data_IF_885733639055
#
_entry.id   IF_885733639055
#
_cell.length_a   1.000
_cell.length_b   1.000
_cell.length_c   1.000
_cell.angle_alpha   90.00
_cell.angle_beta   90.00
_cell.angle_gamma   90.00
#
_symmetry.space_group_name_H-M   'P 1'
#
loop_
_entity.id
_entity.type
_entity.pdbx_description
1 polymer ?
#
# COMPACT_ATOMS: atom_id res chain seq x y z
N UNK A 1 -4.01 -35.05 27.66
CA UNK A 1 -5.01 -34.41 26.62
C UNK A 1 -5.56 -33.57 27.66
N UNK A 2 -5.86 -32.63 27.54
CA UNK A 2 -7.19 -31.51 28.28
C UNK A 2 -7.79 -30.49 27.35
N UNK A 3 -8.81 -31.13 26.83
CA UNK A 3 -9.70 -30.53 25.07
C UNK A 3 -10.12 -29.16 26.55
N UNK A 4 -10.17 -28.15 25.58
CA UNK A 4 -10.21 -26.77 25.93
C UNK A 4 -11.31 -26.50 25.35
N UNK A 5 -12.81 -26.95 25.90
CA UNK A 5 -13.80 -26.70 25.54
C UNK A 5 -13.79 -24.54 25.47
N UNK A 6 -14.45 -24.52 24.29
CA UNK A 6 -14.26 -22.62 23.85
C UNK A 6 -15.62 -22.23 24.67
N UNK A 7 -15.78 -21.61 25.90
CA UNK A 7 -16.73 -21.13 26.18
C UNK A 7 -17.15 -19.71 26.68
N UNK A 8 -16.61 -19.00 25.15
CA UNK A 8 -17.19 -17.59 25.38
C UNK A 8 -18.06 -17.65 24.67
N UNK A 9 -19.18 -16.07 24.81
CA UNK A 9 -20.35 -15.86 23.82
C UNK A 9 -19.97 -15.49 22.61
N UNK A 10 -18.67 -15.09 22.25
CA UNK A 10 -17.87 -14.20 20.95
C UNK A 10 -18.05 -15.52 19.84
N UNK A 11 -17.42 -16.91 20.44
CA UNK A 11 -17.57 -17.73 19.73
C UNK A 11 -18.72 -18.44 19.88
N UNK A 12 -19.72 -18.49 19.98
CA UNK A 12 -21.02 -18.70 20.21
C UNK A 12 -22.04 -17.94 18.95
N UNK A 13 -21.33 -17.05 18.72
CA UNK A 13 -22.05 -16.18 17.76
C UNK A 13 -21.54 -16.13 16.07
N UNK A 14 -20.01 -16.51 15.99
CA UNK A 14 -19.58 -17.04 14.86
C UNK A 14 -20.37 -18.44 14.19
N UNK A 15 -20.68 -19.12 14.94
CA UNK A 15 -21.17 -20.11 14.62
C UNK A 15 -23.01 -19.82 14.34
N UNK A 16 -23.45 -19.04 14.86
CA UNK A 16 -24.97 -18.44 14.72
C UNK A 16 -25.13 -17.81 13.46
N UNK A 17 -23.92 -17.60 12.48
CA UNK A 17 -23.85 -16.62 11.28
C UNK A 17 -24.00 -17.35 10.33
N UNK A 18 -24.11 -18.58 10.09
CA UNK A 18 -24.29 -19.35 8.90
C UNK A 18 -23.24 -19.69 8.37
N UNK A 19 -21.99 -19.92 9.12
CA UNK A 19 -20.92 -20.27 8.24
C UNK A 19 -21.29 -21.62 7.68
N UNK A 20 -22.22 -21.75 7.22
CA UNK A 20 -22.03 -23.36 6.34
C UNK A 20 -20.71 -23.39 5.27
N UNK A 21 -20.15 -24.44 5.40
CA UNK A 21 -18.62 -24.21 4.35
C UNK A 21 -19.00 -24.28 3.10
N UNK A 22 -19.13 -22.86 2.80
CA UNK A 22 -18.87 -22.40 1.97
C UNK A 22 -17.42 -21.80 1.42
N UNK A 23 -16.98 -22.32 0.49
CA UNK A 23 -15.61 -21.66 0.09
C UNK A 23 -15.50 -20.62 0.18
N UNK A 24 -14.78 -19.82 0.68
CA UNK A 24 -14.76 -18.34 0.60
C UNK A 24 -13.15 -18.33 0.05
N UNK A 25 -13.08 -17.63 -0.57
CA UNK A 25 -12.45 -17.20 -1.63
C UNK A 25 -11.07 -17.18 -0.87
N UNK A 26 -9.73 -17.04 -1.03
CA UNK A 26 -8.79 -17.00 -0.56
C UNK A 26 -8.56 -15.57 -1.41
N UNK A 27 -8.24 -14.84 -0.61
CA UNK A 27 -7.97 -13.08 -0.55
C UNK A 27 -6.36 -13.24 -0.70
N UNK A 28 -6.06 -12.11 -1.91
CA UNK A 28 -5.27 -11.20 -1.75
C UNK A 28 -5.02 -9.85 -0.80
N UNK A 29 -4.52 -9.19 -0.29
CA UNK A 29 -4.90 -7.51 -0.09
C UNK A 29 -3.42 -6.62 -0.07
N UNK A 30 -3.72 -6.01 -0.70
CA UNK A 30 -2.92 -4.78 -0.95
C UNK A 30 -3.21 -3.40 -0.22
N UNK A 31 -2.38 -2.99 0.13
CA UNK A 31 -2.13 -1.46 1.27
C UNK A 31 -1.54 -0.58 0.34
N UNK A 32 -2.66 0.53 0.17
CA UNK A 32 -1.79 1.86 -1.28
C UNK A 32 -1.76 3.26 -0.21
N UNK A 33 -0.82 3.71 -0.31
CA UNK A 33 -0.68 4.96 0.36
C UNK A 33 -0.75 6.27 -0.55
N UNK A 34 -2.08 7.08 -0.49
CA UNK A 34 -2.29 8.07 -1.00
C UNK A 34 -0.58 9.09 -0.92
N UNK A 35 -0.39 9.90 -2.41
CA UNK A 35 0.78 10.54 -2.09
C UNK A 35 0.68 12.18 -2.84
N UNK A 36 1.03 13.00 -2.49
CA UNK A 36 1.09 14.59 -2.76
C UNK A 36 2.00 14.54 -4.14
N UNK A 37 2.36 15.24 -4.90
CA UNK A 37 3.28 15.53 -5.98
C UNK A 37 3.90 17.29 -5.43
N UNK A 38 5.63 17.52 -5.91
CA UNK A 38 5.65 18.34 -5.03
C UNK A 38 5.25 19.97 -4.84
N UNK A 39 3.95 19.88 -5.85
CA UNK A 39 3.11 21.44 -5.46
C UNK A 39 2.39 21.01 -4.33
N UNK A 40 2.46 20.07 -3.43
CA UNK A 40 1.14 19.86 -2.54
C UNK A 40 -0.09 19.25 -2.91
N UNK A 41 -0.23 18.59 -4.33
CA UNK A 41 -1.92 18.27 -4.36
C UNK A 41 -1.46 16.95 -4.77
N UNK A 42 -2.73 16.03 -4.00
CA UNK A 42 -2.51 14.69 -3.56
C UNK A 42 -2.71 14.45 -5.47
N UNK A 43 -1.99 13.64 -5.81
CA UNK A 43 -1.79 12.78 -7.44
C UNK A 43 -1.73 11.23 -7.59
N UNK A 44 -1.47 10.57 -6.42
CA UNK A 44 -1.43 9.07 -7.11
C UNK A 44 -1.37 8.62 -5.81
N UNK A 45 -1.59 6.83 -5.67
CA UNK A 45 -1.71 6.17 -5.10
C UNK A 45 -0.36 5.38 -4.84
N UNK A 46 0.31 4.67 -4.24
CA UNK A 46 1.65 4.15 -3.97
C UNK A 46 1.59 2.63 -3.04
N UNK A 47 2.06 1.68 -3.77
CA UNK A 47 1.68 0.35 -2.81
C UNK A 47 2.65 0.41 -1.92
N UNK A 48 2.39 -0.12 -0.50
CA UNK A 48 3.49 -0.61 0.82
C UNK A 48 3.85 -1.53 1.16
N UNK A 49 2.47 -2.21 0.84
CA UNK A 49 2.66 -3.76 1.34
C UNK A 49 1.72 -4.98 0.84
N UNK A 50 1.69 -5.86 0.74
CA UNK A 50 0.71 -6.91 0.49
C UNK A 50 0.74 -7.93 1.21
N UNK A 51 -0.11 -8.81 0.90
CA UNK A 51 -0.77 -10.20 1.70
C UNK A 51 -1.44 -11.20 0.96
N UNK A 52 -0.29 -12.66 1.08
CA UNK A 52 -1.11 -13.77 0.54
C UNK A 52 -0.60 -14.94 1.64
N UNK A 53 -1.25 -14.51 2.73
CA UNK A 53 -1.27 -15.53 3.97
C UNK A 53 -0.09 -14.76 4.79
N UNK A 54 1.27 -14.07 4.37
CA UNK A 54 1.97 -13.57 4.42
C UNK A 54 2.31 -12.15 4.26
N UNK A 55 2.50 -11.31 5.13
CA UNK A 55 3.12 -10.11 4.65
C UNK A 55 4.48 -10.10 3.82
N UNK A 56 4.88 -9.04 2.74
CA UNK A 56 5.11 -8.43 2.39
C UNK A 56 5.46 -6.76 2.55
N UNK A 57 6.71 -6.21 2.00
CA UNK A 57 6.31 -4.59 2.69
C UNK A 57 7.05 -4.11 1.79
N UNK A 58 7.09 -2.75 0.90
CA UNK A 58 7.62 -1.85 -0.26
C UNK A 58 9.00 -1.78 0.93
N UNK A 59 9.78 -1.85 -0.05
CA UNK A 59 11.46 -1.57 0.68
C UNK A 59 11.56 -0.41 -0.14
N UNK A 60 11.37 0.87 0.18
CA UNK A 60 11.27 2.39 -0.93
C UNK A 60 12.84 2.37 -0.30
N UNK A 61 13.76 2.19 0.27
CA UNK A 61 15.34 2.64 -0.35
C UNK A 61 15.67 1.96 -1.46
N UNK A 62 15.76 0.61 -0.94
CA UNK A 62 16.20 -0.97 -1.61
C UNK A 62 15.23 -1.07 -3.34
N UNK A 63 14.14 -0.42 -3.58
CA UNK A 63 13.23 -0.27 -4.74
C UNK A 63 12.86 -2.38 -4.63
N UNK A 64 12.54 -2.76 -3.81
CA UNK A 64 12.62 -4.23 -3.72
C UNK A 64 11.23 -4.97 -2.91
N UNK A 65 10.82 -5.40 -2.86
CA UNK A 65 9.85 -6.05 -1.77
C UNK A 65 10.80 -6.98 -0.87
N UNK A 66 10.52 -6.90 0.34
CA UNK A 66 10.80 -7.46 1.71
C UNK A 66 10.75 -9.19 1.18
N UNK A 67 11.48 -10.39 2.12
CA UNK A 67 11.11 -11.62 2.21
C UNK A 67 9.52 -11.79 2.86
N UNK A 68 9.06 -12.83 2.63
CA UNK A 68 7.27 -13.07 3.00
C UNK A 68 7.69 -13.34 4.83
N UNK A 69 6.79 -12.61 5.28
CA UNK A 69 6.92 -12.89 7.11
C UNK A 69 5.58 -13.00 7.49
N UNK A 70 5.54 -13.53 8.71
CA UNK A 70 4.33 -13.15 9.51
C UNK A 70 4.33 -11.91 10.04
N UNK A 71 3.42 -11.20 9.96
CA UNK A 71 3.15 -10.12 10.40
C UNK A 71 3.16 -9.55 11.94
N UNK A 72 3.82 -8.95 12.28
CA UNK A 72 3.74 -8.46 13.45
C UNK A 72 2.87 -7.01 13.35
N UNK A 73 2.34 -6.88 14.47
CA UNK A 73 0.66 -5.74 14.22
C UNK A 73 1.19 -5.26 16.00
N UNK A 74 0.71 -3.58 16.04
CA UNK A 74 0.75 -3.23 17.44
C UNK A 74 -0.44 -3.53 17.73
N UNK A 75 -0.81 -3.55 19.14
CA UNK A 75 -2.43 -4.06 19.64
C UNK A 75 -2.78 -2.64 19.96
N UNK A 76 -2.69 -1.56 19.98
CA UNK A 76 -3.49 -0.45 19.59
C UNK A 76 -4.03 -0.54 18.22
N UNK A 77 -3.47 -0.92 17.25
CA UNK A 77 -3.67 -0.55 16.12
C UNK A 77 -4.98 -1.89 15.84
N UNK A 78 -5.32 -2.74 16.57
CA UNK A 78 -6.67 -3.72 16.50
C UNK A 78 -7.67 -2.86 17.60
N UNK A 79 -7.63 -2.51 18.64
CA UNK A 79 -8.31 -1.48 19.25
C UNK A 79 -9.07 -0.64 18.54
N UNK A 80 -8.25 0.55 17.79
CA UNK A 80 -8.96 1.75 16.94
C UNK A 80 -9.05 0.67 16.15
N UNK A 81 -8.71 -0.04 15.06
CA UNK A 81 -9.69 -1.08 14.03
C UNK A 81 -10.77 -1.35 14.80
N UNK A 82 -11.13 -2.19 16.07
CA UNK A 82 -12.33 -3.00 16.78
C UNK A 82 -13.04 -1.43 16.66
N UNK A 83 -12.63 -0.23 17.12
CA UNK A 83 -13.38 0.76 17.58
C UNK A 83 -14.27 1.42 16.17
N UNK A 84 -13.19 1.48 15.36
CA UNK A 84 -13.85 1.80 13.34
C UNK A 84 -14.48 1.16 12.95
N UNK A 85 -14.25 -0.41 13.41
CA UNK A 85 -15.63 -1.30 12.70
C UNK A 85 -17.04 -1.24 13.29
N UNK A 86 -16.61 -0.19 14.81
CA UNK A 86 -18.10 -0.28 15.31
C UNK A 86 -18.87 1.21 14.88
N UNK A 87 -17.67 1.82 14.58
CA UNK A 87 -18.33 3.56 14.70
C UNK A 87 -18.00 4.13 12.92
N UNK A 88 -17.73 3.23 12.36
CA UNK A 88 -17.37 4.11 10.80
C UNK A 88 -18.40 3.55 9.78
N UNK A 89 -17.93 3.00 8.63
CA UNK A 89 -19.20 3.81 7.65
C UNK A 89 -18.91 2.06 6.88
N UNK A 90 -19.87 1.23 6.87
CA UNK A 90 -20.22 0.24 6.83
C UNK A 90 -20.92 -0.23 5.21
N UNK A 91 -20.65 -0.76 4.36
CA UNK A 91 -21.54 -0.69 2.72
C UNK A 91 -21.03 -2.36 2.84
N UNK A 92 -22.16 -3.06 3.07
CA UNK A 92 -22.41 -4.47 2.31
C UNK A 92 -23.09 -4.52 1.41
N UNK A 93 -22.70 -5.76 0.57
CA UNK A 93 -23.47 -5.97 -0.71
C UNK A 93 -23.36 -4.95 -1.91
N UNK A 94 -22.33 -3.79 -1.96
CA UNK A 94 -22.73 -2.63 -2.80
C UNK A 94 -22.23 -3.11 -4.21
N UNK A 95 -23.64 -3.10 -5.23
CA UNK A 95 -23.84 -2.54 -6.33
C UNK A 95 -22.98 -2.15 -7.04
N UNK A 96 -21.70 -2.16 -7.81
CA UNK A 96 -21.32 -1.07 -8.51
C UNK A 96 -20.75 -1.64 -9.65
N UNK A 97 -20.35 -0.83 -10.65
CA UNK A 97 -19.96 -1.43 -12.33
C UNK A 97 -18.76 -0.78 -12.53
N UNK A 98 -17.92 0.20 -11.89
CA UNK A 98 -16.70 0.65 -11.97
C UNK A 98 -16.01 1.60 -10.80
N UNK A 99 -15.34 1.66 -10.58
CA UNK A 99 -13.94 2.07 -9.64
C UNK A 99 -14.70 3.85 -9.61
N UNK A 100 -15.23 4.20 -10.23
CA UNK A 100 -15.87 5.93 -9.88
C UNK A 100 -17.43 6.02 -9.88
N UNK A 101 -17.85 5.28 -9.88
CA UNK A 101 -19.03 5.08 -9.17
C UNK A 101 -19.23 4.22 -7.91
N UNK A 102 -17.94 3.94 -7.01
CA UNK A 102 -17.45 3.00 -5.94
C UNK A 102 -17.43 4.29 -5.47
N UNK A 103 -16.15 5.09 -5.96
CA UNK A 103 -15.48 6.65 -5.35
C UNK A 103 -16.98 7.28 -4.56
N UNK A 104 -17.89 7.56 -5.54
CA UNK A 104 -19.15 8.55 -5.31
C UNK A 104 -20.10 8.34 -4.14
N UNK A 105 -20.13 6.38 -4.54
CA UNK A 105 -20.78 6.16 -2.99
C UNK A 105 -20.33 6.23 -1.86
N UNK A 106 -18.98 5.97 -1.72
CA UNK A 106 -17.99 5.89 -0.38
C UNK A 106 -17.85 7.59 -0.04
N UNK A 107 -17.88 8.64 -0.93
CA UNK A 107 -18.20 10.39 -0.72
C UNK A 107 -19.44 10.24 -0.21
N UNK A 108 -20.37 9.95 -0.70
CA UNK A 108 -21.38 10.03 -0.60
C UNK A 108 -21.87 9.52 0.92
N UNK A 109 -21.70 8.70 1.25
CA UNK A 109 -22.02 7.63 2.73
C UNK A 109 -21.09 8.36 3.82
N UNK A 110 -19.98 8.98 3.33
CA UNK A 110 -19.29 9.82 4.70
C UNK A 110 -19.74 10.91 4.61
N UNK A 111 -20.16 11.63 3.59
CA UNK A 111 -20.90 13.16 3.85
C UNK A 111 -22.37 13.04 4.36
N UNK A 112 -23.23 11.64 4.38
CA UNK A 112 -24.25 11.04 5.31
C UNK A 112 -24.18 10.76 6.69
N UNK A 113 -23.07 10.48 7.02
CA UNK A 113 -22.36 10.53 8.32
C UNK A 113 -22.05 11.80 8.56
N UNK A 114 -21.70 12.87 7.94
CA UNK A 114 -21.34 13.84 8.60
C UNK A 114 -20.03 14.03 8.70
N UNK A 115 -18.94 12.83 8.33
CA UNK A 115 -17.69 13.24 8.24
C UNK A 115 -17.02 14.27 7.41
N UNK A 116 -17.99 14.95 6.82
CA UNK A 116 -17.61 16.29 5.68
C UNK A 116 -18.54 17.24 6.44
N UNK A 117 -17.96 18.53 6.10
CA UNK A 117 -18.67 19.64 6.46
C UNK A 117 -19.08 20.47 5.29
N UNK A 118 -18.59 20.32 4.12
CA UNK A 118 -18.53 20.59 3.12
C UNK A 118 -18.65 19.58 2.03
N UNK A 119 -19.97 19.33 1.13
CA UNK A 119 -19.62 18.95 -0.17
C UNK A 119 -18.53 18.90 -0.81
N UNK A 120 -17.87 19.89 -1.06
CA UNK A 120 -16.95 20.20 -1.67
C UNK A 120 -15.90 19.37 -1.18
N UNK A 121 -15.60 18.86 0.00
CA UNK A 121 -14.73 17.71 0.29
C UNK A 121 -14.92 16.59 0.16
N UNK A 122 -16.51 15.60 0.01
CA UNK A 122 -16.81 14.69 -0.45
C UNK A 122 -16.42 14.60 -2.09
N UNK A 123 -16.17 15.52 -2.95
CA UNK A 123 -15.82 15.98 -4.36
C UNK A 123 -14.61 15.44 -4.53
N UNK A 124 -13.71 16.85 -3.55
CA UNK A 124 -12.47 16.04 -3.78
C UNK A 124 -12.05 14.28 -3.30
N UNK A 125 -12.51 13.71 -2.33
CA UNK A 125 -12.27 12.51 -1.34
C UNK A 125 -12.63 11.18 -2.80
N UNK A 126 -13.91 12.07 -3.33
CA UNK A 126 -14.09 10.97 -4.65
C UNK A 126 -13.48 11.33 -6.03
N UNK A 127 -13.00 12.12 -6.40
CA UNK A 127 -11.53 12.42 -7.49
C UNK A 127 -10.66 11.52 -6.89
N UNK A 128 -9.95 11.52 -5.66
CA UNK A 128 -9.11 11.25 -4.67
C UNK A 128 -8.92 9.40 -4.80
N UNK A 129 -10.40 8.95 -4.70
CA UNK A 129 -10.02 7.43 -4.81
C UNK A 129 -10.00 7.28 -6.27
N UNK A 130 -10.08 7.90 -7.19
CA UNK A 130 -10.33 7.49 -8.65
C UNK A 130 -8.39 8.07 -9.54
N UNK A 131 -7.72 8.56 -8.59
CA UNK A 131 -6.30 8.70 -9.18
C UNK A 131 -5.69 7.46 -9.18
N UNK A 132 -4.74 7.56 -10.21
CA UNK A 132 -4.33 5.98 -10.97
C UNK A 132 -2.99 5.65 -9.21
N UNK A 133 -3.20 4.30 -9.35
CA UNK A 133 -2.11 3.71 -8.42
C UNK A 133 -0.86 3.12 -9.11
N UNK A 134 -0.09 3.72 -8.88
CA UNK A 134 1.84 3.03 -9.07
C UNK A 134 1.96 1.66 -8.28
N UNK A 135 1.58 0.68 -9.49
CA UNK A 135 2.46 -0.68 -8.42
C UNK A 135 4.28 -0.63 -8.20
N UNK A 136 5.06 -1.50 -7.84
CA UNK A 136 6.19 -1.46 -7.20
C UNK A 136 6.91 -1.74 -8.38
N UNK A 137 6.33 -2.26 -8.99
CA UNK A 137 6.78 -2.78 -10.65
C UNK A 137 7.22 -1.61 -11.46
N UNK A 138 6.04 -1.06 -11.72
CA UNK A 138 5.88 0.46 -12.75
C UNK A 138 7.32 1.69 -12.28
N UNK A 139 7.45 1.60 -13.43
CA UNK A 139 8.15 3.21 -13.02
C UNK A 139 7.34 4.33 -13.14
N UNK A 140 8.17 4.85 -12.02
CA UNK A 140 7.61 6.54 -11.93
C UNK A 140 8.45 7.56 -13.53
N UNK A 141 7.75 6.99 -14.54
CA UNK A 141 8.04 7.91 -15.17
C UNK A 141 7.97 9.29 -15.13
N UNK A 142 8.02 10.21 -14.63
CA UNK A 142 8.10 11.88 -14.77
C UNK A 142 7.95 12.37 -16.22
N UNK A 143 6.99 12.25 -17.21
CA UNK A 143 7.18 12.82 -18.44
C UNK A 143 6.47 13.55 -17.85
N UNK A 144 7.10 15.21 -17.55
CA UNK A 144 6.39 16.48 -17.97
C UNK A 144 5.77 16.12 -18.90
N UNK A 145 4.30 16.33 -19.51
CA UNK A 145 3.71 16.71 -20.26
C UNK A 145 4.00 17.51 -20.90
N UNK A 146 4.36 17.56 -21.94
CA UNK A 146 4.74 18.34 -23.18
C UNK A 146 3.91 18.01 -24.32
N UNK A 147 2.89 18.55 -24.61
CA UNK A 147 2.21 18.25 -25.86
C UNK A 147 2.53 17.60 -27.39
N UNK A 148 2.16 16.48 -27.42
CA UNK A 148 2.02 16.26 -29.48
C UNK A 148 2.64 17.29 -30.16
N UNK A 149 3.27 16.85 -30.92
CA UNK A 149 3.79 17.14 -32.25
C UNK A 149 5.18 16.00 -32.72
N UNK A 150 4.22 14.81 -33.66
CA UNK A 150 5.26 13.98 -34.47
C UNK A 150 5.79 14.77 -35.42
N UNK A 151 7.01 14.97 -35.86
CA UNK A 151 7.47 15.06 -37.51
C UNK A 151 8.67 14.22 -37.22
N UNK A 152 8.24 13.21 -37.89
CA UNK A 152 9.55 12.67 -38.45
C UNK A 152 10.49 13.20 -39.09
N UNK A 153 11.86 13.05 -39.49
CA UNK A 153 12.66 13.13 -40.12
C UNK A 153 14.37 12.29 -39.60
N UNK A 154 14.36 11.72 -41.18
CA UNK A 154 15.01 10.50 -41.09
C UNK A 154 17.09 10.84 -41.05
N UNK A 155 17.63 10.30 -40.67
CA UNK A 155 19.49 9.26 -41.53
C UNK A 155 20.32 9.88 -40.24
N UNK A 156 21.75 9.20 -40.45
CA UNK A 156 22.47 9.18 -39.83
C UNK A 156 23.27 7.96 -39.01
N UNK A 157 23.97 7.18 -39.31
CA UNK A 157 25.24 6.65 -39.22
C UNK A 157 26.12 7.24 -38.67
N UNK A 158 26.55 6.44 -37.12
CA UNK A 158 27.76 6.59 -36.77
C UNK A 158 28.30 6.38 -34.98
N UNK A 159 28.93 4.90 -35.18
CA UNK A 159 30.64 4.61 -34.70
C UNK A 159 30.15 5.20 -33.32
N UNK A 160 31.07 4.78 -31.88
CA UNK A 160 31.97 3.50 -32.21
C UNK A 160 32.42 4.16 -30.49
N UNK A 161 32.50 2.92 -29.93
CA UNK A 161 33.42 2.81 -28.27
C UNK A 161 34.96 3.62 -28.46
N UNK A 162 34.60 4.23 -27.36
CA UNK A 162 36.21 4.05 -26.61
C UNK A 162 35.91 4.97 -25.41
N UNK A 163 36.68 3.65 -24.48
CA UNK A 163 36.84 4.28 -22.96
C UNK A 163 38.14 5.45 -23.00
N UNK A 164 38.70 6.55 -21.88
CA UNK A 164 39.42 7.17 -21.56
C UNK A 164 39.16 7.41 -19.98
N UNK A 165 40.35 6.33 -19.07
CA UNK A 165 41.05 6.78 -17.97
C UNK A 165 41.83 7.59 -17.55
N UNK A 166 41.86 8.76 -17.01
CA UNK A 166 42.86 9.44 -16.55
C UNK A 166 43.02 9.04 -14.52
N UNK A 167 44.61 8.92 -14.55
CA UNK A 167 44.59 8.57 -13.01
C UNK A 167 44.96 10.47 -12.52
N UNK A 168 45.27 9.95 -11.01
CA UNK A 168 45.80 11.13 -10.58
C UNK A 168 46.42 10.57 -9.17
N UNK A 169 47.51 10.73 -8.85
CA UNK A 169 48.30 9.92 -7.38
C UNK A 169 48.19 10.83 -6.23
N UNK A 170 48.16 10.35 -4.96
CA UNK A 170 49.15 10.80 -4.30
C UNK A 170 48.80 9.99 -2.93
N UNK A 171 50.04 9.18 -2.01
CA UNK A 171 50.07 8.65 -1.41
C UNK A 171 50.68 9.74 -0.20
N UNK A 172 51.05 9.54 1.60
CA UNK A 172 51.57 8.37 2.04
C UNK A 172 51.32 8.64 3.78
N UNK A 173 51.65 7.53 4.31
CA UNK A 173 52.40 6.76 6.08
C UNK A 173 52.45 8.09 7.04
N UNK A 174 51.91 7.71 8.26
CA UNK A 174 52.42 7.02 9.32
C UNK A 174 51.81 7.62 10.48
N UNK A 175 51.09 6.89 11.15
CA UNK A 175 51.55 6.14 12.88
C UNK A 175 50.93 6.18 14.15
N UNK A 176 50.98 5.07 14.97
CA UNK A 176 50.13 4.18 16.12
C UNK A 176 50.29 4.76 17.38
N UNK A 177 49.55 4.23 18.36
CA UNK A 177 48.26 3.60 18.68
C UNK A 177 47.59 3.54 20.14
N UNK A 178 46.44 3.63 20.39
CA UNK A 178 45.47 2.95 21.61
C UNK A 178 45.92 3.71 23.08
N UNK A 179 45.03 3.57 23.75
CA UNK A 179 43.66 2.51 24.41
C UNK A 179 42.39 3.00 25.25
N UNK A 180 41.55 1.78 25.59
CA UNK A 180 39.89 2.09 25.83
C UNK A 180 39.23 2.21 26.88
N UNK A 181 38.68 2.79 27.34
CA UNK A 181 37.18 3.06 28.18
C UNK A 181 35.89 3.24 27.43
N UNK A 182 34.86 2.56 28.26
CA UNK A 182 33.91 2.44 29.05
C UNK A 182 32.54 3.25 27.80
N UNK A 183 31.38 2.13 27.51
CA UNK A 183 29.95 2.62 28.25
C UNK A 183 29.04 3.67 27.92
N UNK A 184 28.65 4.42 27.54
CA UNK A 184 27.11 3.64 26.90
C UNK A 184 26.18 4.52 26.55
N UNK A 185 24.92 4.40 25.90
CA UNK A 185 24.10 5.00 25.52
C UNK A 185 23.63 6.21 24.86
N UNK A 186 24.03 7.35 23.88
CA UNK A 186 23.03 8.13 23.11
C UNK A 186 23.67 8.35 21.33
N UNK A 187 22.41 8.43 20.89
CA UNK A 187 22.29 9.52 19.64
C UNK A 187 21.49 8.75 18.08
N UNK A 188 20.18 8.80 18.12
CA UNK A 188 19.57 9.62 17.97
C UNK A 188 20.80 9.36 16.27
N UNK A 189 20.08 8.82 14.90
CA UNK A 189 20.64 8.97 13.92
C UNK A 189 20.53 10.17 13.34
N UNK A 190 21.41 11.02 13.40
CA UNK A 190 22.13 11.75 12.36
C UNK A 190 21.69 11.30 10.70
N UNK A 191 21.01 12.27 10.02
CA UNK A 191 21.11 11.76 8.58
C UNK A 191 22.52 12.16 7.96
N UNK A 192 23.58 11.57 7.70
CA UNK A 192 24.43 11.52 6.83
C UNK A 192 24.09 11.28 5.72
N UNK A 193 23.93 11.99 4.63
CA UNK A 193 23.65 12.13 3.19
C UNK A 193 24.84 10.95 2.73
N UNK A 194 25.07 9.59 2.69
CA UNK A 194 25.89 8.66 1.78
C UNK A 194 25.23 8.14 0.66
N UNK A 195 25.68 8.95 -0.29
CA UNK A 195 25.47 8.75 -1.55
C UNK A 195 25.61 7.33 -2.44
N UNK A 196 24.95 6.12 -1.63
CA UNK A 196 24.77 4.48 -2.06
C UNK A 196 24.95 4.31 -3.43
N UNK A 197 25.34 4.29 -4.17
CA UNK A 197 25.04 3.37 -6.11
C UNK A 197 24.59 2.45 -5.48
N UNK A 198 22.81 2.66 -6.10
CA UNK A 198 22.53 1.86 -6.05
C UNK A 198 21.87 1.08 -7.44
N UNK A 199 22.48 -0.27 -7.60
CA UNK A 199 21.73 -0.52 -8.69
C UNK A 199 20.53 -0.43 -9.68
N UNK A 200 21.09 0.02 -10.90
CA UNK A 200 19.98 0.19 -11.22
C UNK A 200 18.66 -1.06 -11.98
N UNK A 201 17.58 -0.56 -11.55
CA UNK A 201 16.56 -1.44 -11.54
C UNK A 201 16.46 -2.41 -13.02
N UNK A 202 16.01 -3.59 -12.62
CA UNK A 202 15.34 -4.59 -13.84
C UNK A 202 13.97 -4.84 -13.94
N UNK A 203 13.02 -3.94 -14.23
CA UNK A 203 11.55 -4.18 -15.01
C UNK A 203 11.27 -5.47 -14.96
N UNK A 204 12.22 -6.75 -15.45
CA UNK A 204 11.81 -8.07 -16.01
C UNK A 204 11.72 -8.84 -14.48
N UNK A 205 12.42 -8.79 -13.65
CA UNK A 205 12.33 -8.87 -12.17
C UNK A 205 11.22 -8.78 -11.32
N UNK A 206 10.79 -7.90 -11.57
CA UNK A 206 9.25 -7.42 -10.64
C UNK A 206 8.34 -8.07 -11.54
N UNK A 207 8.67 -8.08 -12.73
CA UNK A 207 6.89 -8.63 -13.85
C UNK A 207 6.93 -10.26 -13.42
N UNK A 208 8.76 -10.72 -13.31
CA UNK A 208 8.78 -12.22 -13.09
C UNK A 208 8.25 -12.77 -11.78
N UNK A 209 7.94 -11.62 -10.91
CA UNK A 209 7.57 -11.91 -9.40
C UNK A 209 6.11 -11.85 -9.41
N UNK A 210 5.30 -11.31 -9.80
CA UNK A 210 4.09 -11.01 -10.17
C UNK A 210 3.29 -12.46 -10.58
N UNK A 211 4.09 -13.00 -11.77
CA UNK A 211 3.87 -14.09 -12.32
C UNK A 211 4.05 -15.48 -11.79
N UNK A 212 4.97 -14.99 -10.53
CA UNK A 212 5.27 -16.28 -9.45
C UNK A 212 4.04 -16.27 -8.45
N UNK A 213 3.63 -14.60 -8.24
CA UNK A 213 2.55 -14.70 -6.78
C UNK A 213 1.15 -14.88 -7.80
N UNK A 214 0.64 -14.52 -8.92
CA UNK A 214 -0.41 -14.99 -9.05
C UNK A 214 -0.49 -16.50 -9.36
N UNK A 215 0.60 -17.11 -9.59
CA UNK A 215 0.95 -19.00 -9.66
C UNK A 215 0.06 -19.32 -8.25
N UNK A 216 0.67 -18.55 -7.34
CA UNK A 216 0.46 -19.12 -6.12
C UNK A 216 -1.23 -18.75 -5.46
N UNK A 217 -1.82 -18.19 -6.36
CA UNK A 217 -3.17 -18.12 -5.94
C UNK A 217 -4.08 -19.31 -6.30
N UNK A 218 -5.21 -19.46 -5.08
CA UNK A 218 -6.08 -20.71 -5.66
C UNK A 218 -6.95 -20.33 -7.01
N UNK A 219 -7.87 -21.12 -7.20
CA UNK A 219 -8.80 -20.73 -8.33
C UNK A 219 -9.98 -19.82 -7.18
N UNK A 220 -10.11 -18.98 -8.22
CA UNK A 220 -11.25 -18.43 -7.50
C UNK A 220 -10.73 -16.81 -6.41
N UNK A 221 -9.47 -17.00 -6.31
CA UNK A 221 -9.19 -15.46 -5.67
C UNK A 221 -9.95 -14.44 -5.45
N UNK A 222 -10.09 -13.89 -4.48
CA UNK A 222 -10.29 -12.55 -4.40
C UNK A 222 -9.99 -11.50 -4.20
N UNK A 223 -9.64 -9.93 -4.20
CA UNK A 223 -8.50 -8.89 -3.77
C UNK A 223 -9.22 -8.36 -2.59
N UNK A 224 -8.28 -7.28 -1.75
CA UNK A 224 -8.60 -6.78 -0.79
C UNK A 224 -7.92 -5.67 -1.20
N UNK A 225 -8.84 -4.21 -1.27
CA UNK A 225 -7.90 -3.04 -1.46
C UNK A 225 -7.76 -2.12 -0.32
N UNK A 226 -6.46 -2.18 0.66
CA UNK A 226 -6.54 -1.42 2.09
C UNK A 226 -5.80 0.16 1.15
N UNK A 227 -6.80 1.02 1.54
CA UNK A 227 -6.44 2.90 1.30
C UNK A 227 -6.01 3.12 1.88
N UNK A 228 -4.81 3.86 2.33
CA UNK A 228 -4.85 4.67 3.42
C UNK A 228 -4.39 5.94 2.92
N UNK A 229 -5.52 6.89 3.56
CA UNK A 229 -5.81 8.43 2.92
C UNK A 229 -5.97 9.43 3.64
N UNK A 230 -4.17 9.87 4.07
CA UNK A 230 -3.93 10.79 4.93
C UNK A 230 -4.37 12.31 3.94
N UNK A 231 -5.34 13.32 4.70
CA UNK A 231 -5.56 14.19 4.17
C UNK A 231 -5.73 15.12 5.02
N UNK A 232 -5.78 16.51 4.78
CA UNK A 232 -5.40 18.21 5.05
C UNK A 232 -7.29 18.69 5.37
N UNK A 233 -8.32 18.14 4.74
CA UNK A 233 -9.33 18.49 5.26
C UNK A 233 -10.48 17.18 5.60
N UNK A 234 -9.62 16.78 6.62
CA UNK A 234 -10.31 16.20 8.21
C UNK A 234 -9.67 16.47 9.30
N UNK A 235 -10.05 16.09 10.43
CA UNK A 235 -9.20 16.03 11.77
C UNK A 235 -9.79 14.65 12.32
N UNK A 236 -10.70 13.83 12.13
CA UNK A 236 -10.58 12.43 12.45
C UNK A 236 -10.26 11.57 11.45
N UNK A 237 -10.32 10.24 12.53
CA UNK A 237 -9.63 9.45 11.79
C UNK A 237 -11.00 8.60 11.78
N UNK A 238 -11.36 8.46 10.20
CA UNK A 238 -12.64 7.19 10.08
C UNK A 238 -12.20 6.02 9.23
N UNK A 239 -12.95 5.21 8.85
CA UNK A 239 -12.57 3.77 8.28
C UNK A 239 -14.08 3.53 7.33
N UNK A 240 -13.58 3.12 6.04
CA UNK A 240 -15.43 3.06 5.14
C UNK A 240 -14.57 1.31 5.11
N UNK A 241 -15.29 0.56 5.48
CA UNK A 241 -15.61 -0.94 5.03
C UNK A 241 -16.91 -0.89 3.96
N UNK A 242 -16.03 -1.49 2.87
CA UNK A 242 -16.78 -1.69 1.31
C UNK A 242 -16.52 -3.33 0.84
N UNK A 243 -17.86 -4.16 1.07
CA UNK A 243 -17.94 -5.28 0.51
C UNK A 243 -18.97 -5.10 -0.64
N UNK A 244 -18.08 -5.58 -2.06
CA UNK A 244 -18.99 -5.61 -3.27
C UNK A 244 -19.85 -6.85 -3.20
N UNK A 245 -20.96 -6.27 -3.69
CA UNK A 245 -22.23 -8.15 -4.22
C UNK A 245 -21.17 -8.55 -5.01
N UNK A 246 -20.93 -8.49 -5.66
CA UNK A 246 -20.44 -8.97 -6.44
C UNK A 246 -18.60 -8.71 -6.72
N UNK A 247 -17.85 -9.58 -6.83
CA UNK A 247 -16.26 -9.05 -6.93
C UNK A 247 -15.77 -8.46 -8.57
N UNK A 248 -15.20 -7.78 -8.37
CA UNK A 248 -15.20 -6.62 -9.88
C UNK A 248 -13.80 -6.53 -10.02
N UNK A 249 -13.56 -6.78 -11.27
CA UNK A 249 -12.16 -5.75 -11.81
C UNK A 249 -12.24 -4.67 -11.65
N UNK A 250 -11.74 -3.93 -10.93
CA UNK A 250 -11.70 -2.93 -10.48
C UNK A 250 -9.80 -2.42 -11.27
N UNK A 251 -9.75 -2.21 -12.20
CA UNK A 251 -8.85 -2.04 -13.18
C UNK A 251 -7.63 -0.76 -12.72
N UNK A 252 -6.59 -0.92 -12.48
CA UNK A 252 -5.26 -0.13 -11.73
C UNK A 252 -5.62 -0.21 -10.28
N UNK A 253 -6.74 -1.22 -9.72
CA UNK A 253 -6.61 -0.76 -8.36
C UNK A 253 -5.84 -1.93 -8.07
N UNK A 254 -5.82 -2.94 -8.14
CA UNK A 254 -4.68 -4.08 -7.60
C UNK A 254 -3.61 -4.44 -8.98
N UNK A 255 -2.92 -4.87 -8.35
CA UNK A 255 -1.55 -5.03 -9.13
C UNK A 255 -1.56 -7.19 -9.60
N UNK A 256 -2.51 -7.26 -9.73
CA UNK A 256 -2.30 -8.78 -9.58
C UNK A 256 -4.03 -8.37 -10.27
N UNK A 257 -4.34 -9.20 -11.46
CA UNK A 257 -5.30 -9.63 -12.14
C UNK A 257 -6.49 -10.35 -11.51
N UNK A 258 -7.06 -9.28 -10.91
CA UNK A 258 -7.76 -10.23 -9.63
C UNK A 258 -9.21 -9.09 -9.19
N UNK A 259 -10.50 -10.13 -9.48
CA UNK A 259 -11.51 -9.18 -8.69
C UNK A 259 -11.19 -8.57 -7.77
N UNK A 260 -11.57 -7.47 -7.09
CA UNK A 260 -11.65 -7.20 -5.89
C UNK A 260 -13.00 -7.32 -5.14
N UNK A 261 -13.08 -7.46 -3.78
CA UNK A 261 -15.01 -8.37 -3.25
C UNK A 261 -14.48 -7.15 -2.43
N UNK A 262 -13.48 -6.62 -1.38
CA UNK A 262 -13.34 -5.73 -0.26
C UNK A 262 -12.50 -4.37 -0.82
N UNK A 263 -12.95 -3.58 -0.21
CA UNK A 263 -12.55 -1.88 -0.34
C UNK A 263 -12.56 -1.21 1.12
N UNK A 264 -11.35 -1.06 1.86
CA UNK A 264 -11.24 -0.75 3.09
C UNK A 264 -10.48 0.63 3.19
N UNK A 265 -11.17 1.96 3.19
CA UNK A 265 -10.50 3.53 3.35
C UNK A 265 -10.58 3.49 4.54
N UNK A 266 -8.96 3.60 4.99
CA UNK A 266 -8.42 4.62 6.74
C UNK A 266 -8.28 6.15 5.75
N UNK A 267 -9.62 6.88 6.23
CA UNK A 267 -9.20 8.37 6.34
C UNK A 267 -8.49 9.10 7.35
N UNK A 268 -7.60 9.92 7.62
CA UNK A 268 -7.28 10.79 8.76
C UNK A 268 -6.56 12.05 8.35
N UNK A 269 -6.11 12.68 9.48
CA UNK A 269 -5.07 13.61 9.00
C UNK A 269 -3.79 13.35 9.31
N UNK A 270 -2.67 14.36 8.15
CA UNK A 270 -2.20 13.95 7.33
C UNK A 270 -0.29 13.19 8.65
N UNK A 271 -1.00 14.07 10.02
CA UNK A 271 0.18 13.61 10.96
C UNK A 271 -0.49 12.49 11.37
N UNK A 272 -1.41 11.68 11.10
CA UNK A 272 -1.56 10.11 11.44
C UNK A 272 -1.17 9.17 10.74
N UNK A 273 -0.39 9.46 9.82
CA UNK A 273 0.14 8.74 8.38
C UNK A 273 0.36 7.31 8.85
N UNK A 274 1.32 6.99 9.73
CA UNK A 274 1.85 6.18 10.26
C UNK A 274 1.05 5.34 11.32
N UNK A 275 0.14 5.85 11.85
CA UNK A 275 -1.10 4.81 12.34
C UNK A 275 -2.02 4.42 12.12
N UNK A 276 -2.47 5.15 10.62
CA UNK A 276 -3.13 4.45 9.39
C UNK A 276 -2.75 3.80 8.42
N UNK A 277 -1.70 3.56 8.73
CA UNK A 277 -0.98 2.21 8.25
C UNK A 277 -0.55 1.49 8.65
N UNK A 278 -0.71 1.37 10.17
CA UNK A 278 -0.50 0.53 11.17
C UNK A 278 -2.08 -0.37 11.00
N UNK A 279 -2.95 0.26 11.14
CA UNK A 279 -4.85 0.01 11.10
C UNK A 279 -4.73 -0.85 9.93
N UNK A 280 -4.14 -0.23 9.18
CA UNK A 280 -4.21 -0.45 7.88
C UNK A 280 -3.74 -2.31 7.44
N UNK A 281 -2.73 -2.02 8.22
CA UNK A 281 -1.80 -3.33 8.26
C UNK A 281 -2.32 -4.61 8.82
N UNK A 282 -3.13 -4.28 10.16
CA UNK A 282 -3.93 -4.65 11.14
C UNK A 282 -5.40 -5.68 10.29
N UNK A 283 -5.96 -4.89 9.80
CA UNK A 283 -6.98 -5.44 8.71
C UNK A 283 -6.52 -6.41 7.56
N UNK A 284 -5.45 -6.02 6.77
CA UNK A 284 -5.27 -6.42 6.23
C UNK A 284 -4.54 -8.52 6.23
N UNK A 285 -3.79 -8.52 7.38
CA UNK A 285 -3.79 -9.59 8.16
C UNK A 285 -4.73 -10.12 8.72
N UNK A 286 -6.10 -9.33 9.17
CA UNK A 286 -7.25 -10.22 9.56
C UNK A 286 -7.95 -10.72 8.61
N UNK A 287 -8.45 -10.36 7.28
CA UNK A 287 -8.34 -10.35 6.06
C UNK A 287 -7.62 -11.63 5.54
N UNK A 288 -6.68 -12.02 5.95
CA UNK A 288 -6.01 -13.19 4.85
C UNK A 288 -5.20 -14.21 6.25
N UNK A 289 -6.48 -14.16 7.50
CA UNK A 289 -6.34 -15.36 8.40
C UNK A 289 -7.37 -15.85 7.78
N UNK A 290 -6.73 -17.41 8.17
CA UNK A 290 -7.93 -18.84 7.67
C UNK A 290 -8.45 -18.85 8.52
#
# INVERSE_FOLDING_TARGET
>A
MLSRQPNSESHKQVFKLGIAEFDVPQLFCQLDLLRKQEAGEYSYWTEKARWLRFEETAESVLGRWSKPHVATLMQTAFLDLKKWLTSGVIILNLATTDNASLAQTVAQALMDKEYFTDVSNAQKLARILTLPHFHHHEKRSVTKTASAVSLAKSSGLIHASTSFVIHSKKGSSESLPKPASAQEMSLLEQEHKVQEDYPIKDPKLDKEYNVKLQRKLQRQSEGASILICPVDFVTEVTMVFVRLDNALELHGLLELKLHSRFIVLFMGPEQQERHLIQVGRAIATILTDD
#
